data_IF_816303196297
#
_entry.id   IF_816303196297
#
_cell.length_a   1.000
_cell.length_b   1.000
_cell.length_c   1.000
_cell.angle_alpha   90.00
_cell.angle_beta   90.00
_cell.angle_gamma   90.00
#
_symmetry.space_group_name_H-M   'P 1'
#
loop_
_entity.id
_entity.type
_entity.pdbx_description
1 polymer ?
#
# COMPACT_ATOMS: atom_id res chain seq x y z
N UNK A 1 48.85 -6.43 21.51
CA UNK A 1 48.01 -6.68 21.15
C UNK A 1 47.26 -6.71 20.48
N UNK A 2 46.46 -6.42 19.78
CA UNK A 2 45.92 -6.18 19.36
C UNK A 2 44.43 -6.66 19.16
N UNK A 3 43.73 -6.42 18.69
CA UNK A 3 42.77 -6.86 18.83
C UNK A 3 42.34 -6.75 17.91
N UNK A 4 41.78 -6.77 17.43
CA UNK A 4 40.24 -6.75 16.22
C UNK A 4 38.97 -6.50 16.45
N UNK A 5 39.08 -5.86 16.11
CA UNK A 5 37.45 -5.81 16.42
C UNK A 5 36.84 -5.93 14.68
N UNK A 6 36.52 -7.05 15.63
CA UNK A 6 35.47 -7.25 14.20
C UNK A 6 34.04 -6.84 14.40
N UNK A 7 34.48 -5.98 13.63
CA UNK A 7 33.33 -6.00 13.56
C UNK A 7 32.17 -5.99 12.90
N UNK A 8 31.05 -6.38 13.08
CA UNK A 8 30.47 -7.20 12.64
C UNK A 8 29.40 -6.60 12.48
N UNK A 9 29.48 -6.36 11.38
CA UNK A 9 28.08 -5.74 10.96
C UNK A 9 27.17 -6.36 10.71
N UNK A 10 26.87 -6.54 10.78
CA UNK A 10 25.76 -6.76 10.72
C UNK A 10 24.85 -6.11 10.31
N UNK A 11 24.62 -7.03 9.44
CA UNK A 11 23.86 -6.70 8.80
C UNK A 11 22.13 -6.63 9.23
N UNK A 12 22.26 -5.95 9.30
CA UNK A 12 20.73 -5.96 9.49
C UNK A 12 20.16 -6.70 8.74
N UNK A 13 18.77 -7.34 9.47
CA UNK A 13 17.88 -7.47 8.58
C UNK A 13 17.56 -7.28 7.47
N UNK A 14 17.00 -8.10 6.71
CA UNK A 14 16.25 -6.95 5.34
C UNK A 14 14.74 -6.58 6.30
N UNK A 15 14.48 -7.09 7.07
CA UNK A 15 13.16 -6.43 7.77
C UNK A 15 12.50 -5.12 7.67
N UNK A 16 11.98 -4.59 6.47
CA UNK A 16 11.72 -3.77 6.56
C UNK A 16 12.50 -2.96 4.89
N UNK A 17 13.32 -3.82 4.52
CA UNK A 17 14.09 -3.43 3.59
C UNK A 17 13.16 -3.73 1.96
N UNK A 18 12.54 -3.10 0.93
CA UNK A 18 11.91 -3.16 -0.05
C UNK A 18 12.79 -3.85 -0.82
N UNK A 19 11.82 -4.48 -1.56
CA UNK A 19 12.36 -5.36 -3.49
C UNK A 19 12.25 -4.36 -4.45
N UNK A 20 11.19 -3.71 -4.38
CA UNK A 20 11.08 -2.63 -5.18
C UNK A 20 9.99 -1.71 -4.36
N UNK A 21 10.43 -0.30 -5.12
CA UNK A 21 9.71 0.66 -4.70
C UNK A 21 8.43 0.58 -4.81
N UNK A 22 7.68 1.49 -4.70
CA UNK A 22 6.14 1.48 -4.05
C UNK A 22 5.45 1.94 -5.45
N UNK A 23 6.39 2.34 -6.03
CA UNK A 23 5.93 3.14 -7.65
C UNK A 23 5.84 2.25 -8.61
N UNK A 24 6.72 1.17 -8.63
CA UNK A 24 7.15 0.10 -9.56
C UNK A 24 5.49 -0.48 -9.79
N UNK A 25 5.03 -0.86 -8.18
CA UNK A 25 3.63 -1.36 -8.45
C UNK A 25 2.57 -0.92 -8.52
N UNK A 26 2.45 0.40 -8.28
CA UNK A 26 1.86 1.35 -8.78
C UNK A 26 1.27 1.74 -9.72
N UNK A 27 2.64 1.54 -11.22
CA UNK A 27 3.18 1.52 -12.28
C UNK A 27 1.90 0.11 -12.93
N UNK A 28 2.81 -0.50 -12.32
CA UNK A 28 2.63 -1.85 -13.44
C UNK A 28 0.84 -2.12 -13.25
N UNK A 29 0.88 -1.98 -11.74
CA UNK A 29 -1.20 -2.67 -11.63
C UNK A 29 -2.09 -1.41 -12.23
N UNK A 30 -1.80 -0.20 -12.25
CA UNK A 30 -3.17 0.54 -12.31
C UNK A 30 -3.21 0.95 -13.96
N UNK A 31 -1.45 0.40 -14.91
CA UNK A 31 -1.73 0.02 -16.28
C UNK A 31 -2.66 -0.81 -16.27
N UNK A 32 -2.64 -2.06 -15.77
CA UNK A 32 -3.61 -3.02 -16.53
C UNK A 32 -5.20 -2.69 -16.01
N UNK A 33 -5.16 -2.34 -15.24
CA UNK A 33 -6.75 -1.57 -15.08
C UNK A 33 -7.21 -0.09 -15.57
N UNK A 34 -6.53 -0.22 -16.82
CA UNK A 34 -6.57 1.11 -17.83
C UNK A 34 -6.61 2.61 -16.78
N UNK A 35 -5.76 2.58 -15.75
CA UNK A 35 -6.19 3.87 -14.68
C UNK A 35 -5.24 5.16 -14.90
N UNK A 36 -5.48 6.06 -14.15
CA UNK A 36 -4.52 7.25 -13.99
C UNK A 36 -3.68 7.47 -13.02
N UNK A 37 -2.53 7.20 -13.02
CA UNK A 37 -1.77 7.68 -11.56
C UNK A 37 -1.63 8.73 -11.19
N UNK A 38 -1.31 8.84 -9.98
CA UNK A 38 -0.32 10.58 -9.23
C UNK A 38 -1.53 11.31 -9.56
N UNK A 39 -3.05 10.99 -9.65
CA UNK A 39 -3.78 12.24 -9.87
C UNK A 39 -4.22 12.71 -8.86
N UNK A 40 -3.66 14.37 -8.45
CA UNK A 40 -3.74 15.31 -7.91
C UNK A 40 -5.21 16.36 -7.88
N UNK A 41 -6.00 15.83 -6.23
CA UNK A 41 -7.57 16.24 -6.01
C UNK A 41 -6.80 17.82 -5.84
N UNK A 42 -8.21 18.53 -5.48
CA UNK A 42 -8.79 19.49 -5.38
C UNK A 42 -8.21 20.32 -4.29
N UNK A 43 -7.99 19.29 -2.95
CA UNK A 43 -7.48 19.92 -1.43
C UNK A 43 -5.99 19.52 -1.80
N UNK A 44 -5.30 18.95 -3.00
CA UNK A 44 -3.87 18.80 -2.71
C UNK A 44 -3.41 17.38 -2.36
N UNK A 45 -4.53 16.49 -2.09
CA UNK A 45 -4.13 15.16 -2.03
C UNK A 45 -3.87 14.61 -3.11
N UNK A 46 -3.11 12.95 -2.93
CA UNK A 46 -2.49 12.84 -4.06
C UNK A 46 -3.12 11.05 -4.66
N UNK A 47 -3.99 10.85 -5.95
CA UNK A 47 -4.38 9.36 -5.69
C UNK A 47 -3.46 8.53 -6.37
N UNK A 48 -2.95 7.83 -5.73
CA UNK A 48 -1.97 6.42 -6.44
C UNK A 48 -2.55 6.04 -7.77
N UNK A 49 -3.84 5.73 -7.70
CA UNK A 49 -4.40 5.71 -9.22
C UNK A 49 -5.74 5.83 -8.86
N UNK A 50 -5.86 6.22 -10.17
CA UNK A 50 -7.63 6.40 -10.08
C UNK A 50 -8.46 5.41 -11.39
N UNK A 51 -9.26 4.70 -11.13
CA UNK A 51 -10.09 4.01 -12.37
C UNK A 51 -11.18 4.51 -12.96
N UNK A 52 -11.96 3.84 -13.78
CA UNK A 52 -13.35 4.19 -13.72
C UNK A 52 -14.38 4.31 -12.16
N UNK A 53 -14.02 3.08 -11.86
CA UNK A 53 -14.58 2.87 -10.46
C UNK A 53 -14.38 3.16 -8.96
N UNK A 54 -12.93 3.28 -9.09
CA UNK A 54 -12.06 3.26 -7.94
C UNK A 54 -11.54 4.24 -7.81
N UNK A 55 -11.10 5.46 -6.70
CA UNK A 55 -9.42 5.65 -6.14
C UNK A 55 -9.04 4.83 -5.04
N UNK A 56 -7.86 4.95 -5.27
CA UNK A 56 -7.00 3.80 -4.58
C UNK A 56 -5.74 4.15 -4.61
N UNK A 57 -5.70 3.50 -3.33
CA UNK A 57 -4.52 3.89 -2.39
C UNK A 57 -3.60 2.66 -2.50
N UNK A 58 -2.29 2.84 -2.88
CA UNK A 58 -1.18 1.53 -2.22
C UNK A 58 -0.29 2.08 -0.77
N UNK A 59 0.08 0.91 -0.61
CA UNK A 59 1.16 0.90 0.63
C UNK A 59 1.20 -0.77 0.84
N UNK A 60 2.65 -0.59 1.38
CA UNK A 60 3.10 -1.59 1.74
C UNK A 60 2.43 -2.59 2.50
N UNK A 61 1.95 -3.57 2.70
CA UNK A 61 0.88 -4.33 3.99
C UNK A 61 1.64 -3.75 5.45
N UNK A 62 2.37 -3.73 5.56
CA UNK A 62 2.75 -2.88 6.96
C UNK A 62 2.19 -1.75 7.57
N UNK A 63 2.07 -0.97 6.51
CA UNK A 63 1.48 0.22 6.80
C UNK A 63 0.01 0.35 6.30
N UNK A 64 -0.69 -0.71 6.92
CA UNK A 64 -2.05 -1.02 6.53
C UNK A 64 -2.99 -0.18 6.71
N UNK A 65 -2.35 0.26 8.29
CA UNK A 65 -3.90 1.42 8.94
C UNK A 65 -3.60 2.80 8.12
N UNK A 66 -2.60 3.31 7.75
CA UNK A 66 -2.75 4.33 6.87
C UNK A 66 -3.56 4.61 6.05
N UNK A 67 -3.11 3.25 5.10
CA UNK A 67 -3.46 3.15 3.99
C UNK A 67 -5.49 2.49 3.78
N UNK A 68 -5.98 2.42 4.92
CA UNK A 68 -7.67 2.49 5.31
C UNK A 68 -8.20 3.77 5.25
N UNK A 69 -7.38 4.43 6.21
CA UNK A 69 -8.06 6.20 5.91
C UNK A 69 -7.57 7.02 4.69
N UNK A 70 -6.95 6.64 4.08
CA UNK A 70 -6.32 7.57 2.90
C UNK A 70 -7.28 6.88 1.61
N UNK A 71 -7.64 5.79 1.66
CA UNK A 71 -8.62 5.21 0.47
C UNK A 71 -10.33 5.96 1.07
N UNK A 72 -10.58 5.75 2.35
CA UNK A 72 -11.47 6.50 2.35
C UNK A 72 -11.48 8.11 2.05
N UNK A 73 -10.31 8.47 2.78
CA UNK A 73 -10.63 9.90 2.30
C UNK A 73 -10.73 10.38 0.51
N UNK A 74 -9.89 10.14 -0.47
CA UNK A 74 -10.01 9.67 -1.88
C UNK A 74 -11.63 9.15 -1.89
N UNK A 75 -11.72 8.10 -1.08
CA UNK A 75 -13.07 7.96 -2.30
C UNK A 75 -14.09 9.26 -1.91
N UNK A 76 -14.10 10.08 -0.72
CA UNK A 76 -14.84 10.81 -0.32
C UNK A 76 -14.98 12.27 -1.29
N UNK A 77 -13.56 12.23 -1.55
CA UNK A 77 -13.64 13.59 -2.35
C UNK A 77 -13.78 13.30 -3.94
N UNK A 78 -13.55 11.89 -4.36
CA UNK A 78 -13.60 11.77 -6.20
C UNK A 78 -15.43 11.29 -6.14
N UNK A 79 -15.96 10.86 -5.26
CA UNK A 79 -17.22 10.26 -5.17
C UNK A 79 -17.06 8.84 -6.07
N UNK A 80 -15.50 8.51 -6.41
CA UNK A 80 -15.46 7.03 -6.36
C UNK A 80 -15.27 6.18 -5.42
N UNK A 81 -15.41 4.77 -5.45
CA UNK A 81 -15.67 3.45 -4.87
C UNK A 81 -13.81 3.59 -4.04
N UNK A 82 -13.56 3.53 -3.07
CA UNK A 82 -12.75 3.55 -2.14
C UNK A 82 -12.15 2.26 -2.60
N UNK A 83 -10.69 2.44 -2.76
CA UNK A 83 -9.78 0.97 -3.24
C UNK A 83 -8.70 0.79 -2.38
N UNK A 84 -7.61 -0.18 -2.07
CA UNK A 84 -6.74 -0.30 -1.63
C UNK A 84 -5.70 -1.27 -2.25
N UNK A 85 -4.68 -0.82 -2.58
CA UNK A 85 -3.90 -2.42 -2.92
C UNK A 85 -2.77 -2.02 -2.14
N UNK A 86 -2.56 -3.44 -1.22
CA UNK A 86 -1.48 -3.73 -0.33
C UNK A 86 -0.45 -4.73 -0.90
N UNK A 87 0.34 -4.33 -0.91
CA UNK A 87 1.91 -4.81 -1.65
C UNK A 87 2.24 -5.92 -0.50
N UNK A 88 2.36 -7.40 -0.87
CA UNK A 88 3.29 -7.71 -0.07
C UNK A 88 4.36 -8.89 -0.34
N UNK A 89 5.87 -8.16 -0.30
CA UNK A 89 6.46 -9.10 -0.66
C UNK A 89 7.27 -9.71 -0.03
N UNK A 90 6.91 -9.99 1.35
CA UNK A 90 7.34 -10.92 2.50
C UNK A 90 5.97 -11.66 2.71
N UNK A 91 5.48 -12.81 2.17
CA UNK A 91 4.78 -13.84 2.74
C UNK A 91 4.07 -13.66 4.10
N UNK A 92 5.12 -13.01 5.35
CA UNK A 92 4.45 -12.96 6.63
C UNK A 92 3.48 -11.73 6.37
N UNK A 93 3.79 -10.85 5.58
CA UNK A 93 3.17 -9.69 6.03
C UNK A 93 1.81 -10.06 5.26
N UNK A 94 1.11 -10.91 5.00
CA UNK A 94 -0.17 -11.44 4.55
C UNK A 94 -1.44 -10.82 6.11
N UNK A 95 -0.12 -11.53 7.02
CA UNK A 95 -1.46 -10.74 8.69
C UNK A 95 -1.69 -9.76 8.50
N UNK A 96 -1.11 -8.78 8.26
CA UNK A 96 -1.87 -7.24 7.72
C UNK A 96 -2.92 -7.32 6.58
N UNK A 97 -2.56 -8.18 5.59
CA UNK A 97 -4.21 -7.67 5.04
C UNK A 97 -5.30 -8.63 5.35
N UNK A 98 -5.09 -9.42 6.59
CA UNK A 98 -5.66 -10.27 6.98
C UNK A 98 -6.54 -9.18 8.03
N UNK A 99 -6.10 -8.29 8.71
CA UNK A 99 -5.93 -7.43 9.46
C UNK A 99 -7.14 -6.28 8.89
N UNK A 100 -7.09 -5.40 8.12
CA UNK A 100 -7.44 -5.14 7.11
C UNK A 100 -9.29 -5.38 6.52
N UNK A 101 -8.94 -6.98 6.26
CA UNK A 101 -9.83 -7.27 5.72
C UNK A 101 -10.96 -7.37 6.76
N UNK A 102 -10.86 -8.01 8.00
CA UNK A 102 -11.44 -7.86 9.31
C UNK A 102 -11.71 -6.62 9.50
N UNK A 103 -11.15 -5.63 9.61
CA UNK A 103 -11.76 -4.05 9.84
C UNK A 103 -12.99 -4.09 9.11
N UNK A 104 -12.69 -4.22 7.38
CA UNK A 104 -13.76 -4.11 6.36
C UNK A 104 -15.09 -4.46 6.61
N UNK A 105 -14.97 -5.90 7.10
CA UNK A 105 -16.33 -6.61 7.51
C UNK A 105 -16.82 -6.54 8.38
N UNK A 106 -16.20 -5.78 9.54
CA UNK A 106 -16.52 -5.98 10.99
C UNK A 106 -17.13 -4.66 11.20
N UNK A 107 -16.81 -3.71 10.30
CA UNK A 107 -17.51 -2.14 10.05
C UNK A 107 -18.37 -1.83 8.61
N UNK A 108 -18.64 -2.79 8.28
CA UNK A 108 -18.93 -2.82 6.73
C UNK A 108 -18.36 -1.59 5.94
N UNK A 109 -16.88 -1.60 5.89
CA UNK A 109 -16.22 -0.49 5.23
C UNK A 109 -17.12 -0.45 3.56
N UNK A 110 -17.06 0.50 2.82
CA UNK A 110 -17.24 0.61 1.17
C UNK A 110 -16.12 0.38 0.59
N UNK A 111 -14.80 -0.68 0.97
CA UNK A 111 -13.85 -0.74 0.53
C UNK A 111 -13.32 -1.69 0.07
N UNK A 112 -12.76 -1.65 -1.08
CA UNK A 112 -12.10 -2.91 -1.93
C UNK A 112 -10.61 -2.96 -1.72
N UNK A 113 -10.12 -4.50 -2.02
CA UNK A 113 -8.54 -4.77 -1.07
C UNK A 113 -8.32 -6.03 -2.20
N UNK A 114 -7.34 -5.53 -2.76
CA UNK A 114 -6.54 -6.37 -3.74
C UNK A 114 -4.60 -6.46 -3.23
N UNK A 115 -4.13 -7.72 -3.49
CA UNK A 115 -2.82 -8.05 -3.04
C UNK A 115 -2.20 -7.89 -4.30
N UNK A 116 -0.96 -7.66 -4.22
CA UNK A 116 0.19 -7.19 -5.30
C UNK A 116 1.00 -8.02 -5.01
N UNK A 117 2.29 -8.24 -5.35
CA UNK A 117 4.16 -8.48 -4.93
C UNK A 117 3.98 -8.58 -6.53
#
# INVERSE_FOLDING_TARGET
MKKLLILLLLCSPAYGQRINPESFYVEEWCSRYAGETEVVLGDRTRVDCVTYYHAIEFDFADKWAESVTQALHYALVTGKRAGIVLIVEDPQDMRFVERVRNIIAAYSLPVDVWVTD
#
